data_IF_069953951529
#
_entry.id   IF_069953951529
#
_cell.length_a   1.000
_cell.length_b   1.000
_cell.length_c   1.000
_cell.angle_alpha   90.00
_cell.angle_beta   90.00
_cell.angle_gamma   90.00
#
_symmetry.space_group_name_H-M   'P 1'
#
loop_
_entity.id
_entity.type
_entity.pdbx_description
1 polymer ?
#
# COMPACT_ATOMS: atom_id res chain seq x y z
N UNK A 1 -15.27 -9.86 2.45
CA UNK A 1 -14.45 -9.12 3.43
C UNK A 1 -13.41 -8.81 3.44
N UNK A 2 -12.57 -7.67 3.29
CA UNK A 2 -10.83 -7.97 3.51
C UNK A 2 -10.07 -6.93 4.68
N UNK A 3 -11.04 -6.57 5.79
CA UNK A 3 -11.70 -6.31 6.97
C UNK A 3 -11.32 -6.96 7.99
N UNK A 4 -10.24 -7.83 8.91
CA UNK A 4 -10.46 -8.33 10.32
C UNK A 4 -10.66 -7.94 11.18
N UNK A 5 -11.44 -8.77 12.28
CA UNK A 5 -10.63 -8.07 14.15
C UNK A 5 -9.40 -8.39 14.47
N UNK A 6 -8.68 -9.46 13.24
CA UNK A 6 -7.41 -9.72 14.01
C UNK A 6 -6.70 -10.14 12.53
N UNK A 7 -5.44 -9.35 12.23
CA UNK A 7 -4.50 -9.41 10.97
C UNK A 7 -3.33 -9.46 11.37
N UNK A 8 -2.62 -9.55 11.12
CA UNK A 8 -1.01 -9.75 10.42
C UNK A 8 -0.61 -8.81 9.74
N UNK A 9 0.67 -7.44 10.07
CA UNK A 9 1.59 -6.75 8.84
C UNK A 9 3.09 -7.37 9.03
N UNK A 10 3.13 -7.42 7.54
CA UNK A 10 4.43 -7.59 7.26
C UNK A 10 4.83 -6.56 7.01
N UNK A 11 6.38 -5.75 7.41
CA UNK A 11 6.97 -4.90 7.47
C UNK A 11 8.52 -4.99 7.32
N UNK A 12 8.99 -3.43 6.97
CA UNK A 12 10.23 -3.30 7.09
C UNK A 12 10.57 -1.71 7.49
N UNK A 13 11.19 -1.68 8.14
CA UNK A 13 12.01 -0.01 8.96
C UNK A 13 13.13 -0.28 8.74
N UNK A 14 13.34 1.34 8.41
CA UNK A 14 14.68 2.36 8.13
C UNK A 14 14.48 3.21 9.16
N UNK A 15 15.97 3.46 10.22
CA UNK A 15 16.29 4.29 10.98
C UNK A 15 16.91 5.21 10.43
N UNK A 16 17.11 5.90 9.43
CA UNK A 16 17.70 6.70 8.62
C UNK A 16 18.86 6.07 7.95
N UNK A 17 18.34 4.97 7.53
CA UNK A 17 19.66 4.29 6.57
C UNK A 17 19.48 4.22 5.01
N UNK A 18 18.29 3.45 4.92
CA UNK A 18 17.67 3.42 3.33
C UNK A 18 16.25 4.48 3.38
N UNK A 19 16.03 5.02 2.27
CA UNK A 19 14.56 5.51 1.85
C UNK A 19 14.08 5.86 0.77
N UNK A 20 13.57 6.02 -0.11
CA UNK A 20 12.07 5.63 -1.32
C UNK A 20 13.00 4.90 -2.18
N UNK A 21 14.29 5.65 -2.72
CA UNK A 21 15.03 4.87 -3.77
C UNK A 21 14.60 3.49 -3.54
N UNK A 22 15.65 3.10 -2.38
CA UNK A 22 15.50 1.54 -2.17
C UNK A 22 14.46 0.75 -1.91
N UNK A 23 13.39 1.39 -1.14
CA UNK A 23 12.03 0.58 -0.45
C UNK A 23 11.14 0.45 -2.07
N UNK A 24 11.35 1.34 -2.70
CA UNK A 24 10.27 1.16 -4.02
C UNK A 24 10.73 0.36 -5.08
N UNK A 25 12.40 0.51 -5.06
CA UNK A 25 12.81 -0.73 -5.95
C UNK A 25 12.22 -2.30 -5.70
N UNK A 26 13.07 -2.19 -4.36
CA UNK A 26 12.65 -3.48 -3.20
C UNK A 26 11.46 -4.09 -3.09
N UNK A 27 10.26 -3.36 -3.04
CA UNK A 27 8.74 -3.81 -3.00
C UNK A 27 8.47 -4.49 -4.07
N UNK A 28 8.77 -3.61 -5.28
CA UNK A 28 8.45 -3.87 -6.76
C UNK A 28 9.21 -5.38 -7.23
N UNK A 29 9.95 -5.48 -6.77
CA UNK A 29 11.33 -6.62 -7.06
C UNK A 29 10.54 -7.42 -6.37
N UNK A 30 10.30 -7.25 -5.24
CA UNK A 30 9.86 -8.96 -4.46
C UNK A 30 8.50 -9.39 -5.14
N UNK A 31 7.08 -8.13 -5.18
CA UNK A 31 6.14 -8.36 -6.07
C UNK A 31 6.59 -9.57 -7.30
N UNK A 32 6.78 -8.60 -8.11
CA UNK A 32 7.56 -9.23 -9.80
C UNK A 32 8.08 -10.46 -9.87
N UNK A 33 9.76 -10.16 -9.04
CA UNK A 33 10.11 -11.41 -9.28
C UNK A 33 10.12 -12.45 -8.19
N UNK A 34 9.95 -12.41 -7.16
CA UNK A 34 9.89 -13.48 -6.30
C UNK A 34 8.70 -13.87 -6.43
N UNK A 35 7.59 -13.18 -6.10
CA UNK A 35 6.20 -13.15 -6.01
C UNK A 35 5.33 -13.73 -7.56
N UNK A 36 6.67 -13.39 -8.76
CA UNK A 36 5.70 -13.72 -9.74
C UNK A 36 4.48 -12.76 -10.21
N UNK A 37 4.21 -11.77 -9.58
CA UNK A 37 3.09 -10.99 -10.30
C UNK A 37 3.11 -10.60 -11.31
N UNK A 38 2.21 -10.11 -12.19
CA UNK A 38 2.43 -9.66 -13.22
C UNK A 38 1.92 -8.20 -13.11
N UNK A 39 3.20 -7.63 -13.41
CA UNK A 39 3.04 -6.38 -13.61
C UNK A 39 2.44 -5.48 -14.21
N UNK A 40 1.51 -6.24 -15.32
CA UNK A 40 0.55 -5.34 -16.04
C UNK A 40 -0.83 -5.10 -14.88
N UNK A 41 -1.23 -5.93 -13.86
CA UNK A 41 -2.47 -5.60 -12.47
C UNK A 41 -1.61 -5.21 -11.58
N UNK A 42 -0.41 -4.27 -11.55
CA UNK A 42 0.05 -3.79 -10.33
C UNK A 42 -0.38 -2.06 -10.62
N UNK A 43 -0.45 -1.86 -9.40
CA UNK A 43 -1.01 0.09 -9.89
C UNK A 43 0.09 1.00 -8.98
N UNK A 44 0.67 1.93 -8.74
CA UNK A 44 0.85 2.33 -7.57
C UNK A 44 -0.07 3.86 -7.22
N UNK A 45 0.38 4.46 -5.79
CA UNK A 45 -0.20 5.56 -5.74
C UNK A 45 0.98 6.51 -4.96
N UNK A 46 0.79 7.70 -5.22
CA UNK A 46 1.73 8.59 -4.84
C UNK A 46 0.93 9.60 -4.38
N UNK A 47 1.17 10.51 -3.22
CA UNK A 47 0.85 11.62 -2.49
C UNK A 47 0.41 12.55 -3.68
N UNK A 48 -0.62 13.53 -3.61
CA UNK A 48 -0.60 14.57 -4.50
C UNK A 48 -0.53 15.54 -4.52
N UNK A 49 -0.25 15.93 -2.63
CA UNK A 49 -0.07 16.83 -1.82
C UNK A 49 -0.84 17.55 -1.09
N UNK A 50 -0.46 18.59 -0.08
CA UNK A 50 -2.25 19.10 0.96
C UNK A 50 -1.99 20.40 0.68
N UNK A 51 -3.09 21.47 0.50
CA UNK A 51 -3.00 22.61 0.27
C UNK A 51 -3.04 23.72 2.08
N UNK A 52 -3.80 22.80 2.83
CA UNK A 52 -3.94 22.78 4.01
C UNK A 52 -2.97 22.70 5.13
N UNK A 53 -1.80 21.79 4.74
CA UNK A 53 -0.71 21.64 5.42
C UNK A 53 0.41 22.40 4.42
N UNK A 54 0.24 23.00 3.05
CA UNK A 54 1.38 23.67 2.54
C UNK A 54 2.32 22.48 2.06
N UNK A 55 1.89 21.04 1.81
CA UNK A 55 2.49 20.64 1.51
C UNK A 55 2.13 19.81 -0.17
N UNK A 56 3.21 19.98 -0.91
CA UNK A 56 3.37 19.93 -2.63
C UNK A 56 3.43 18.37 -2.61
N UNK A 57 2.85 17.97 -4.08
CA UNK A 57 3.13 17.08 -4.62
C UNK A 57 4.10 15.77 -4.16
N UNK A 58 4.20 14.50 -3.59
CA UNK A 58 5.83 14.22 -3.66
C UNK A 58 6.29 13.44 -5.46
N UNK A 59 6.98 14.15 -5.46
CA UNK A 59 7.54 14.49 -6.89
C UNK A 59 8.75 13.08 -7.38
N UNK A 60 9.49 13.64 -5.87
CA UNK A 60 10.28 12.38 -5.84
C UNK A 60 9.59 10.96 -5.98
N UNK A 61 8.79 10.64 -4.91
CA UNK A 61 8.42 9.03 -5.31
C UNK A 61 7.66 8.88 -6.89
N UNK A 62 6.85 10.19 -7.35
CA UNK A 62 6.51 10.25 -9.08
C UNK A 62 8.18 9.66 -9.28
N UNK A 63 9.18 10.37 -9.75
CA UNK A 63 9.69 10.29 -10.60
C UNK A 63 10.81 8.60 -10.63
N UNK A 64 10.67 8.22 -9.01
CA UNK A 64 11.32 6.75 -8.73
C UNK A 64 10.11 6.01 -9.86
N UNK A 65 9.11 5.93 -9.52
CA UNK A 65 8.28 5.24 -9.69
C UNK A 65 7.85 5.35 -10.91
N UNK A 66 7.61 6.34 -11.77
CA UNK A 66 7.90 6.40 -13.40
C UNK A 66 9.01 5.61 -14.19
N UNK A 67 10.42 5.43 -13.53
CA UNK A 67 11.15 4.55 -14.26
C UNK A 67 10.93 3.32 -13.87
N UNK A 68 10.36 2.48 -13.55
CA UNK A 68 9.77 1.34 -13.38
C UNK A 68 8.88 0.40 -13.72
N UNK A 69 7.65 1.59 -13.62
CA UNK A 69 6.11 1.67 -14.35
C UNK A 69 5.84 2.57 -15.05
N UNK A 70 4.74 2.00 -16.24
CA UNK A 70 4.21 3.00 -17.13
C UNK A 70 3.59 4.13 -15.98
N UNK A 71 3.32 5.56 -16.38
CA UNK A 71 3.03 6.73 -16.18
C UNK A 71 1.31 6.52 -15.83
N UNK A 72 0.62 5.61 -16.60
CA UNK A 72 -0.82 5.58 -17.15
C UNK A 72 -1.24 4.35 -15.34
N UNK A 73 0.20 3.48 -14.68
CA UNK A 73 -0.04 2.95 -13.54
C UNK A 73 0.51 4.55 -12.42
N UNK A 74 0.62 4.91 -12.24
CA UNK A 74 0.88 5.95 -11.38
C UNK A 74 -0.06 6.39 -10.83
N UNK A 75 -1.01 6.38 -9.71
CA UNK A 75 -2.51 7.20 -9.57
C UNK A 75 -1.61 8.57 -8.41
N UNK A 76 -2.47 9.38 -8.82
CA UNK A 76 -2.22 10.56 -7.49
C UNK A 76 -3.17 10.53 -6.06
N UNK A 77 -3.32 10.63 -5.62
CA UNK A 77 -3.66 9.83 -4.11
C UNK A 77 -3.83 11.52 -3.24
N UNK A 78 -5.12 11.74 -2.81
CA UNK A 78 -4.79 12.71 -1.64
C UNK A 78 -4.63 11.97 0.03
N UNK A 79 -4.42 13.24 0.50
CA UNK A 79 -4.21 13.29 2.08
C UNK A 79 -4.55 12.08 2.46
N UNK A 80 -6.10 11.37 2.52
CA UNK A 80 -6.71 10.51 3.05
C UNK A 80 -6.01 9.14 3.04
N UNK A 81 -5.48 8.90 1.93
CA UNK A 81 -4.97 7.81 1.38
C UNK A 81 -3.33 7.79 1.43
N UNK A 82 -2.69 8.76 0.63
CA UNK A 82 -1.61 8.41 0.57
C UNK A 82 -0.75 9.80 1.68
N UNK A 83 -1.27 9.89 3.19
CA UNK A 83 -0.22 10.98 3.85
C UNK A 83 -0.48 10.09 5.10
N UNK A 84 0.15 9.33 5.62
CA UNK A 84 0.06 8.97 6.93
C UNK A 84 0.31 9.71 8.35
N UNK A 85 -0.38 9.52 8.99
CA UNK A 85 0.04 10.33 10.43
C UNK A 85 -0.28 8.77 11.76
N UNK A 86 0.76 8.86 12.83
CA UNK A 86 0.29 7.98 14.05
C UNK A 86 -0.52 8.39 14.30
N UNK A 87 -0.83 9.56 14.45
CA UNK A 87 -1.99 10.45 15.27
C UNK A 87 -2.13 12.15 15.30
N UNK A 88 -3.20 12.36 16.29
CA UNK A 88 -2.57 14.02 16.45
C UNK A 88 -1.29 14.47 16.33
N UNK A 89 -0.48 13.89 17.04
CA UNK A 89 0.83 14.16 16.94
C UNK A 89 1.27 13.27 16.67
N UNK A 90 3.09 13.22 16.19
CA UNK A 90 3.80 12.27 15.88
C UNK A 90 4.36 12.29 14.70
N UNK A 91 5.38 11.09 14.09
CA UNK A 91 6.05 11.27 12.52
C UNK A 91 4.79 10.66 12.08
N UNK A 92 4.99 11.52 10.57
CA UNK A 92 4.00 11.13 10.10
C UNK A 92 4.83 11.44 8.23
N UNK A 93 4.02 11.62 7.36
CA UNK A 93 4.81 11.53 6.13
C UNK A 93 4.18 10.87 4.80
N UNK A 94 4.55 11.49 3.48
CA UNK A 94 3.64 11.20 2.45
C UNK A 94 3.92 9.73 2.46
N UNK A 95 3.18 8.89 1.80
CA UNK A 95 3.05 6.90 1.25
C UNK A 95 2.94 6.87 0.09
N UNK A 96 3.25 5.39 -0.19
CA UNK A 96 2.81 5.27 -1.70
C UNK A 96 2.26 3.68 -1.58
N UNK A 97 1.50 3.75 -2.18
CA UNK A 97 0.52 2.25 -1.97
C UNK A 97 0.99 1.66 -3.55
N UNK A 98 0.62 0.25 -2.98
CA UNK A 98 0.96 -0.69 -4.22
C UNK A 98 -0.50 -1.95 -4.14
N UNK A 99 -1.23 -1.66 -4.95
CA UNK A 99 -2.37 -2.34 -5.12
C UNK A 99 -2.27 -3.14 -6.78
N UNK A 100 -2.92 -4.75 -6.51
CA UNK A 100 -3.22 -5.50 -7.50
C UNK A 100 -4.67 -5.46 -7.64
N UNK A 101 -5.07 -5.57 -9.62
CA UNK A 101 -6.05 -5.63 -9.74
C UNK A 101 -6.31 -7.39 -10.39
N UNK A 102 -7.15 -8.16 -9.48
CA UNK A 102 -7.36 -9.15 -9.68
C UNK A 102 -8.69 -9.78 -10.60
N UNK A 103 -8.94 -8.80 -11.29
CA UNK A 103 -10.43 -8.89 -11.87
C UNK A 103 -9.87 -9.37 -13.15
N UNK A 104 -10.87 -10.21 -13.94
CA UNK A 104 -11.19 -10.83 -15.16
C UNK A 104 -10.64 -9.88 -16.20
N UNK A 105 -9.66 -9.96 -17.10
CA UNK A 105 -9.21 -9.41 -18.68
C UNK A 105 -10.85 -8.73 -18.90
N UNK A 106 -11.94 -9.27 -19.15
CA UNK A 106 -13.25 -8.88 -19.62
C UNK A 106 -13.57 -7.65 -18.47
N UNK A 107 -13.32 -8.10 -17.49
CA UNK A 107 -13.75 -6.65 -16.68
C UNK A 107 -12.50 -5.74 -16.92
N UNK A 108 -11.61 -5.89 -16.73
CA UNK A 108 -10.27 -4.98 -16.84
C UNK A 108 -10.55 -3.71 -18.10
N UNK A 109 -11.19 -4.81 -19.07
CA UNK A 109 -11.64 -3.76 -20.53
C UNK A 109 -12.71 -2.92 -20.87
N UNK A 110 -13.42 -3.33 -19.70
CA UNK A 110 -14.59 -2.74 -19.45
C UNK A 110 -14.18 -1.35 -18.62
N UNK A 111 -13.48 -1.26 -17.44
CA UNK A 111 -13.40 0.02 -16.32
C UNK A 111 -11.81 -0.36 -16.36
N UNK A 112 -11.18 0.80 -16.77
CA UNK A 112 -9.38 0.23 -16.35
C UNK A 112 -9.36 0.51 -14.47
N UNK A 113 -8.35 -0.38 -14.25
CA UNK A 113 -8.12 -0.69 -13.11
C UNK A 113 -7.76 0.75 -11.88
N UNK A 114 -7.04 1.17 -12.35
CA UNK A 114 -6.36 2.87 -12.50
C UNK A 114 -8.20 3.97 -11.76
N UNK A 115 -9.12 3.56 -12.11
CA UNK A 115 -10.19 3.92 -12.09
C UNK A 115 -10.68 3.34 -10.48
N UNK A 116 -10.39 2.23 -10.17
CA UNK A 116 -10.69 1.59 -9.03
C UNK A 116 -9.86 1.45 -7.77
N UNK A 117 -8.90 1.88 -7.80
CA UNK A 117 -8.19 2.09 -6.84
C UNK A 117 -8.55 3.00 -5.98
N UNK A 118 -8.08 3.02 -4.50
CA UNK A 118 -8.88 3.12 -3.44
C UNK A 118 -10.32 3.88 -3.30
N UNK A 119 -11.23 2.61 -4.71
CA UNK A 119 -12.49 2.85 -4.45
C UNK A 119 -13.16 1.28 -3.96
N UNK A 120 -12.94 1.10 -2.73
CA UNK A 120 -13.27 -0.11 -2.47
C UNK A 120 -13.69 -1.51 -2.79
N UNK A 121 -13.00 -1.67 -4.18
CA UNK A 121 -13.43 -2.73 -5.23
C UNK A 121 -12.96 -3.76 -4.50
N UNK A 122 -13.60 -4.67 -4.29
CA UNK A 122 -12.97 -5.62 -3.37
C UNK A 122 -11.95 -7.04 -4.27
N UNK A 123 -11.64 -6.71 -5.44
CA UNK A 123 -10.59 -7.41 -6.63
C UNK A 123 -9.74 -6.25 -6.97
N UNK A 124 -9.84 -4.94 -6.53
CA UNK A 124 -8.83 -3.68 -6.91
C UNK A 124 -7.85 -3.57 -5.21
N UNK A 125 -7.14 -4.00 -4.61
CA UNK A 125 -6.69 -3.86 -3.66
C UNK A 125 -5.22 -3.27 -3.50
N UNK A 126 -5.77 -2.72 -2.12
CA UNK A 126 -3.95 -2.69 -1.29
C UNK A 126 -2.92 -3.69 -1.14
N UNK A 127 -1.83 -4.11 -1.43
CA UNK A 127 -1.03 -4.92 -0.91
C UNK A 127 -0.26 -4.33 0.22
N UNK A 128 0.40 -3.20 -0.05
CA UNK A 128 1.72 -2.60 0.88
C UNK A 128 1.31 -1.35 0.87
N UNK A 129 1.61 -0.44 1.79
CA UNK A 129 2.03 0.67 1.97
C UNK A 129 3.35 1.08 2.33
N UNK A 130 4.07 1.95 1.23
CA UNK A 130 5.01 2.18 1.95
C UNK A 130 5.15 3.46 2.17
N UNK A 131 5.32 3.94 3.89
CA UNK A 131 5.63 5.34 4.63
C UNK A 131 6.58 5.81 4.52
N UNK A 132 6.64 7.24 4.05
CA UNK A 132 8.20 7.58 4.32
C UNK A 132 8.07 8.82 5.26
N UNK A 133 8.78 8.69 6.24
CA UNK A 133 8.68 9.44 7.45
C UNK A 133 9.50 10.68 7.25
N UNK A 134 8.63 11.87 7.38
CA UNK A 134 9.87 12.95 7.19
C UNK A 134 9.55 14.24 8.04
N UNK A 135 8.03 14.37 8.51
CA UNK A 135 8.11 15.29 9.33
C UNK A 135 7.35 14.69 10.60
N UNK A 136 7.80 15.38 11.66
CA UNK A 136 6.74 15.16 12.91
C UNK A 136 5.64 16.40 12.93
N UNK A 137 4.44 16.14 13.23
CA UNK A 137 3.08 16.86 13.50
C UNK A 137 3.09 17.28 15.20
N UNK A 138 2.93 18.60 14.85
CA UNK A 138 3.40 18.91 16.58
C UNK A 138 1.87 19.09 17.21
N UNK A 139 1.74 19.26 18.84
CA UNK A 139 0.23 19.57 19.25
C UNK A 139 -0.58 20.91 18.68
N UNK A 140 0.24 21.67 18.37
CA UNK A 140 -0.08 22.98 17.94
C UNK A 140 -0.57 22.69 16.11
N UNK A 141 -0.18 21.53 15.11
CA UNK A 141 -0.86 21.25 14.46
C UNK A 141 0.78 21.62 13.22
N UNK A 142 1.24 22.38 13.67
CA UNK A 142 2.50 22.22 12.78
C UNK A 142 3.36 20.92 12.64
N UNK A 143 3.63 20.81 11.04
CA UNK A 143 4.25 20.18 10.60
C UNK A 143 5.77 20.10 10.69
N UNK A 144 6.81 19.78 11.05
CA UNK A 144 8.26 19.52 11.15
C UNK A 144 9.22 18.66 10.24
N UNK A 145 10.08 18.83 9.74
CA UNK A 145 11.08 17.94 9.13
C UNK A 145 11.66 17.39 9.93
N UNK A 146 11.54 16.26 10.14
CA UNK A 146 12.99 15.48 11.18
C UNK A 146 14.19 15.38 10.41
N UNK A 147 15.04 15.73 11.36
CA UNK A 147 16.74 15.76 11.04
C UNK A 147 16.95 14.61 10.03
N UNK A 148 16.79 13.22 10.40
CA UNK A 148 16.66 11.91 9.39
C UNK A 148 15.68 11.32 8.44
N UNK A 149 15.73 11.40 7.37
CA UNK A 149 14.11 10.22 6.91
C UNK A 149 13.96 8.82 7.39
N UNK A 150 12.86 8.11 7.39
CA UNK A 150 12.76 7.45 7.85
C UNK A 150 11.85 6.47 6.86
N UNK A 151 11.73 4.97 7.09
CA UNK A 151 10.77 4.11 6.21
C UNK A 151 9.82 3.60 6.96
N UNK A 152 8.48 3.42 7.59
CA UNK A 152 7.80 2.30 7.42
C UNK A 152 6.79 1.88 6.83
N UNK A 153 6.91 0.58 6.50
CA UNK A 153 6.14 -0.32 5.85
C UNK A 153 5.03 -0.85 6.23
N UNK A 154 3.55 -1.60 5.66
CA UNK A 154 3.33 -2.12 6.31
C UNK A 154 2.32 -2.99 4.73
N UNK A 155 2.27 -4.52 4.94
CA UNK A 155 1.91 -4.95 3.73
C UNK A 155 0.85 -6.40 4.58
N UNK A 156 -0.19 -6.24 4.34
CA UNK A 156 -1.38 -7.72 4.85
C UNK A 156 -0.93 -8.27 4.04
N UNK A 157 -0.52 -9.57 5.36
CA UNK A 157 -0.15 -10.84 5.42
C UNK A 157 -1.45 -11.86 4.39
N UNK A 158 -2.54 -11.34 5.35
CA UNK A 158 -3.85 -12.49 4.46
C UNK A 158 -4.23 -11.61 3.25
N UNK A 159 -4.12 -10.63 2.87
CA UNK A 159 -4.30 -10.07 1.56
C UNK A 159 -3.07 -10.66 0.55
N UNK A 160 -2.10 -10.68 0.99
CA UNK A 160 -0.98 -11.11 0.59
C UNK A 160 -0.90 -12.89 0.16
N UNK A 161 -1.57 -13.62 0.99
CA UNK A 161 -1.86 -15.34 0.72
C UNK A 161 -2.87 -15.18 -0.03
N UNK A 162 -3.82 -14.40 -0.15
CA UNK A 162 -5.18 -14.43 -0.96
C UNK A 162 -4.83 -14.46 -2.51
N UNK A 163 -3.76 -13.41 -2.69
CA UNK A 163 -3.06 -13.21 -3.63
C UNK A 163 -3.07 -14.27 -4.40
N UNK A 164 -1.68 -15.00 -3.67
CA UNK A 164 -0.96 -16.19 -4.31
C UNK A 164 -1.49 -17.26 -3.92
N UNK A 165 -2.81 -17.75 -3.58
CA UNK A 165 -3.59 -18.73 -3.34
C UNK A 165 -4.76 -18.68 -4.35
N UNK A 166 -4.73 -17.07 -5.11
CA UNK A 166 -5.55 -16.81 -5.66
C UNK A 166 -7.29 -17.23 -5.37
N UNK A 167 -7.05 -16.56 -4.03
CA UNK A 167 -8.57 -16.72 -3.25
C UNK A 167 -9.40 -15.50 -3.86
N UNK A 168 -11.00 -15.07 -3.78
CA UNK A 168 -11.20 -14.90 -3.47
C UNK A 168 -12.09 -13.55 -2.36
N UNK A 169 -11.72 -14.05 -1.02
CA UNK A 169 -11.66 -13.84 0.18
C UNK A 169 -10.69 -13.99 0.80
N UNK A 170 -10.23 -13.33 1.84
CA UNK A 170 -9.34 -13.65 2.56
C UNK A 170 -9.65 -14.44 3.48
N UNK A 171 -10.92 -14.76 3.79
CA UNK A 171 -11.57 -15.78 4.53
C UNK A 171 -11.58 -17.25 4.04
N UNK A 172 -10.99 -17.62 1.96
CA UNK A 172 -11.12 -18.97 1.46
C UNK A 172 -9.24 -18.90 1.47
N UNK A 173 -9.02 -18.80 2.52
CA UNK A 173 -7.37 -18.57 2.43
C UNK A 173 -7.10 -19.92 3.61
N UNK A 174 -5.82 -20.88 3.32
CA UNK A 174 -5.34 -21.70 4.47
C UNK A 174 -5.54 -21.02 5.96
N UNK A 175 -5.09 -20.12 5.91
CA UNK A 175 -4.85 -19.08 7.04
C UNK A 175 -6.54 -18.91 7.87
N UNK A 176 -7.03 -18.67 7.27
CA UNK A 176 -8.70 -18.45 7.77
C UNK A 176 -9.28 -19.27 8.27
N UNK A 177 -9.81 -20.25 6.85
CA UNK A 177 -10.39 -21.51 6.68
C UNK A 177 -9.57 -22.60 7.89
N UNK A 178 -8.95 -22.47 7.88
CA UNK A 178 -8.13 -23.71 9.00
C UNK A 178 -9.06 -23.32 10.50
N UNK A 179 -8.73 -22.16 10.99
CA UNK A 179 -9.13 -21.64 12.09
C UNK A 179 -10.82 -22.14 12.25
N UNK A 180 -11.48 -21.86 10.82
CA UNK A 180 -13.24 -21.60 10.86
C UNK A 180 -13.51 -23.13 11.22
N UNK A 181 -12.81 -24.61 10.59
CA UNK A 181 -12.95 -25.71 10.46
C UNK A 181 -12.68 -26.42 12.05
N UNK A 182 -12.12 -25.71 13.07
CA UNK A 182 -11.62 -25.98 14.33
C UNK A 182 -13.04 -25.85 15.24
N UNK A 183 -13.62 -24.56 14.82
CA UNK A 183 -14.74 -24.53 15.01
C UNK A 183 -15.80 -25.23 15.54
N UNK A 184 -15.90 -25.97 13.91
CA UNK A 184 -17.25 -27.08 13.70
C UNK A 184 -17.09 -28.12 14.31
N UNK A 185 -15.81 -28.69 15.02
CA UNK A 185 -15.67 -30.30 15.55
C UNK A 185 -16.16 -30.21 17.13
N UNK A 186 -16.55 -28.72 17.54
CA UNK A 186 -16.91 -28.77 18.70
C UNK A 186 -18.24 -28.35 19.00
N UNK A 187 -19.16 -28.82 17.92
CA UNK A 187 -20.48 -28.92 18.48
C UNK A 187 -21.38 -30.13 18.56
#
# INVERSE_FOLDING_TARGET
HYHHTMFEMLGNWSFGDYFKEEIINWSYELLTKTYGFNSDDLYVSVFEGDKKDKLSKDNEAYDMWSKIVPNEKIILGGKKDNFWEMGDTGPCGPCSEIHIDLRSDSEKSKIPGKDLVNMDHPNVIELWNLVFIQFNRKSNGDLVELPQKHIDTGMGFERLVRVIQKKDSNYDTCLLYTSDAADDETS
#
